data_IF_418679941186
#
_entry.id   IF_418679941186
#
_cell.length_a   1.000
_cell.length_b   1.000
_cell.length_c   1.000
_cell.angle_alpha   90.00
_cell.angle_beta   90.00
_cell.angle_gamma   90.00
#
_symmetry.space_group_name_H-M   'P 1'
#
loop_
_entity.id
_entity.type
_entity.pdbx_description
1 polymer ?
#
# COMPACT_ATOMS: atom_id res chain seq x y z
N UNK A 1 -0.52 15.87 -8.16
CA UNK A 1 -0.59 14.57 -8.35
C UNK A 1 -1.28 13.97 -6.91
N UNK A 2 -2.95 13.75 -7.60
CA UNK A 2 -4.17 13.26 -7.03
C UNK A 2 -4.13 11.97 -6.03
N UNK A 3 -4.23 11.87 -4.58
CA UNK A 3 -3.78 11.00 -3.82
C UNK A 3 -4.81 9.73 -4.29
N UNK A 4 -4.25 8.36 -4.71
CA UNK A 4 -5.25 7.31 -4.64
C UNK A 4 -6.19 7.49 -3.44
N UNK A 5 -7.37 7.38 -4.17
CA UNK A 5 -8.60 7.24 -3.31
C UNK A 5 -8.36 5.77 -2.61
N UNK A 6 -8.23 5.94 -0.91
CA UNK A 6 -8.04 5.07 -0.40
C UNK A 6 -9.50 4.15 0.20
N UNK A 7 -10.11 3.09 -0.13
CA UNK A 7 -11.04 2.51 0.30
C UNK A 7 -11.61 2.68 1.65
N UNK A 8 -12.77 3.27 1.80
CA UNK A 8 -13.61 3.71 3.13
C UNK A 8 -14.00 2.81 4.38
N UNK A 9 -13.92 1.23 3.74
CA UNK A 9 -13.67 0.36 4.52
C UNK A 9 -12.22 -0.66 4.59
N UNK A 10 -11.66 -0.40 5.30
CA UNK A 10 -10.29 -0.94 5.12
C UNK A 10 -10.09 -1.71 6.61
N UNK A 11 -10.60 -2.65 6.53
CA UNK A 11 -10.17 -3.96 7.88
C UNK A 11 -8.91 -4.26 8.24
N UNK A 12 -8.23 -3.66 9.37
CA UNK A 12 -6.85 -4.36 9.58
C UNK A 12 -6.53 -5.23 9.93
N UNK A 13 -5.59 -6.21 8.77
CA UNK A 13 -5.02 -7.13 9.11
C UNK A 13 -3.67 -7.16 10.19
N UNK A 14 -3.70 -7.12 11.14
CA UNK A 14 -2.68 -6.70 12.56
C UNK A 14 -1.12 -7.62 11.84
N UNK A 15 -1.75 -9.10 11.66
CA UNK A 15 -0.68 -10.19 11.55
C UNK A 15 0.31 -9.63 9.94
N UNK A 16 -0.34 -8.79 8.95
CA UNK A 16 0.49 -8.38 7.89
C UNK A 16 1.18 -6.75 8.22
N UNK A 17 0.40 -6.23 8.99
CA UNK A 17 1.06 -4.88 9.16
C UNK A 17 1.76 -4.93 10.22
N UNK A 18 1.73 -5.81 11.21
CA UNK A 18 3.29 -5.98 12.18
C UNK A 18 4.42 -6.36 11.84
N UNK A 19 4.25 -7.79 10.73
CA UNK A 19 5.71 -8.06 10.46
C UNK A 19 6.34 -6.99 9.02
N UNK A 20 5.41 -6.21 8.79
CA UNK A 20 5.69 -4.99 7.70
C UNK A 20 6.46 -3.49 8.57
N UNK A 21 5.98 -3.35 9.15
CA UNK A 21 6.33 -1.99 10.26
C UNK A 21 7.61 -2.17 10.37
N UNK A 22 8.41 -3.40 10.95
CA UNK A 22 10.16 -3.00 11.20
C UNK A 22 10.94 -2.54 10.14
N UNK A 23 10.12 -2.91 8.84
CA UNK A 23 10.81 -2.87 7.59
C UNK A 23 10.47 -1.24 7.10
N UNK A 24 9.25 -0.88 7.75
CA UNK A 24 8.90 0.80 7.05
C UNK A 24 10.00 1.90 6.90
N UNK A 25 9.99 2.50 6.35
CA UNK A 25 11.03 3.85 5.83
C UNK A 25 12.69 2.83 5.91
N UNK A 26 12.88 2.06 5.75
CA UNK A 26 13.75 1.24 5.20
C UNK A 26 13.97 1.08 3.75
N UNK A 27 15.23 1.61 3.23
CA UNK A 27 15.61 1.07 1.64
C UNK A 27 15.79 -0.79 1.59
N UNK A 28 14.44 -1.17 1.59
CA UNK A 28 14.43 -2.02 1.26
C UNK A 28 12.69 -2.36 0.29
N UNK A 29 12.72 -3.77 -0.92
CA UNK A 29 11.77 -3.54 -1.44
C UNK A 29 11.02 -4.88 -0.95
N UNK A 30 9.78 -5.13 -0.37
CA UNK A 30 8.75 -5.91 -0.36
C UNK A 30 8.08 -6.36 -1.31
N UNK A 31 8.15 -7.77 -1.19
CA UNK A 31 7.02 -8.20 -2.39
C UNK A 31 6.24 -8.94 -1.84
N UNK A 32 4.74 -8.92 -2.06
CA UNK A 32 3.89 -9.21 -1.86
C UNK A 32 2.57 -10.11 -2.76
N UNK A 33 3.10 -11.90 -2.71
CA UNK A 33 2.38 -12.71 -3.55
C UNK A 33 1.43 -13.40 -2.88
N UNK A 34 0.73 -14.04 -4.13
CA UNK A 34 -0.46 -14.82 -3.48
C UNK A 34 -1.46 -14.64 -4.95
N UNK A 35 -2.47 -15.67 -4.46
CA UNK A 35 -3.97 -15.75 -5.66
C UNK A 35 -4.46 -14.13 -5.62
N UNK A 36 -4.81 -14.30 -7.15
CA UNK A 36 -6.07 -13.31 -7.36
C UNK A 36 -7.37 -13.20 -6.02
N UNK A 37 -7.74 -11.65 -5.77
CA UNK A 37 -8.37 -11.99 -4.97
C UNK A 37 -8.52 -12.35 -3.42
N UNK A 38 -7.40 -12.04 -2.92
CA UNK A 38 -6.75 -12.58 -1.80
C UNK A 38 -6.77 -11.24 -0.75
N UNK A 39 -6.90 -10.38 -1.56
CA UNK A 39 -6.46 -8.82 -0.64
C UNK A 39 -5.23 -7.98 -0.39
N UNK A 40 -4.22 -8.41 -1.44
CA UNK A 40 -3.06 -7.60 -1.68
C UNK A 40 -3.13 -6.51 -1.50
N UNK A 41 -3.79 -6.36 -2.27
CA UNK A 41 -3.87 -4.41 -2.90
C UNK A 41 -4.20 -3.68 -1.81
N UNK A 42 -5.10 -4.37 -0.63
CA UNK A 42 -5.94 -3.85 0.79
C UNK A 42 -4.79 -3.74 1.27
N UNK A 43 -3.77 -4.99 1.53
CA UNK A 43 -2.66 -4.75 2.68
C UNK A 43 -1.77 -3.03 2.39
N UNK A 44 -1.54 -2.97 0.85
CA UNK A 44 -0.82 -1.80 0.04
C UNK A 44 -1.74 -0.92 0.84
N UNK A 45 -2.75 -0.63 0.67
CA UNK A 45 -3.69 0.75 1.40
C UNK A 45 -3.45 0.91 2.84
N UNK A 46 -3.64 -0.14 3.47
CA UNK A 46 -3.55 -0.61 5.07
C UNK A 46 -2.14 0.62 5.50
N UNK A 47 -0.90 0.00 4.45
CA UNK A 47 0.18 0.38 4.60
C UNK A 47 0.12 1.78 4.00
N UNK A 48 -0.27 2.32 3.66
CA UNK A 48 0.01 3.92 2.94
C UNK A 48 -0.65 4.58 3.68
N UNK A 49 -1.82 3.60 4.47
CA UNK A 49 -2.74 4.48 5.86
C UNK A 49 -1.86 4.76 6.58
N UNK A 50 -0.97 3.86 6.73
CA UNK A 50 -0.27 3.98 8.35
C UNK A 50 0.91 5.23 8.24
N UNK A 51 1.14 4.82 7.19
CA UNK A 51 2.79 5.51 6.34
C UNK A 51 2.51 7.40 6.75
N UNK A 52 1.14 7.80 6.38
CA UNK A 52 0.48 9.31 6.11
C UNK A 52 0.12 9.30 7.91
N UNK A 53 -0.34 8.44 8.85
CA UNK A 53 -0.71 8.35 10.23
C UNK A 53 0.72 9.15 11.45
N UNK A 54 1.68 8.24 10.25
CA UNK A 54 3.36 7.92 11.50
C UNK A 54 3.74 9.45 10.26
N UNK A 55 3.83 9.58 9.28
CA UNK A 55 4.38 10.95 9.04
C UNK A 55 3.71 11.62 7.68
N UNK A 56 3.13 12.80 8.40
CA UNK A 56 2.37 13.76 7.38
C UNK A 56 2.82 14.58 6.24
N UNK A 57 4.46 14.33 5.87
CA UNK A 57 4.96 14.60 4.95
C UNK A 57 5.66 13.55 3.75
N UNK A 58 5.41 12.02 4.19
CA UNK A 58 5.76 11.13 3.42
C UNK A 58 4.98 11.24 2.23
N UNK A 59 5.73 10.94 0.96
CA UNK A 59 5.84 11.17 -0.69
C UNK A 59 5.58 9.83 -0.99
N UNK A 60 4.24 9.44 -1.17
CA UNK A 60 3.72 8.20 -1.56
C UNK A 60 3.30 8.48 -3.31
N UNK A 61 3.88 7.59 -3.67
CA UNK A 61 3.59 7.13 -5.35
C UNK A 61 3.24 5.87 -5.35
N UNK A 62 2.00 5.92 -5.72
CA UNK A 62 1.19 4.82 -6.10
C UNK A 62 0.71 4.37 -7.67
N UNK A 63 0.99 3.43 -8.15
CA UNK A 63 0.91 2.84 -9.50
C UNK A 63 -0.17 1.59 -9.42
N UNK A 64 -0.82 1.72 -10.24
CA UNK A 64 -1.92 0.62 -10.55
C UNK A 64 -1.54 0.10 -11.98
N UNK A 65 -1.18 -0.73 -11.90
CA UNK A 65 -0.94 -1.52 -13.10
C UNK A 65 -2.17 -2.17 -13.60
N UNK A 66 -3.59 -2.03 -13.17
CA UNK A 66 -5.09 -2.35 -13.99
C UNK A 66 -5.01 -0.93 -13.99
N UNK A 67 -5.07 -0.21 -14.10
CA UNK A 67 -5.57 1.27 -14.42
C UNK A 67 -4.71 1.86 -16.20
N UNK A 68 -6.17 1.81 -16.98
CA UNK A 68 -5.29 2.12 -18.38
C UNK A 68 -4.37 3.12 -18.56
N UNK A 69 -4.55 4.13 -17.24
CA UNK A 69 -3.55 5.39 -17.64
C UNK A 69 -2.53 5.18 -17.45
N UNK A 70 -2.05 4.32 -16.87
CA UNK A 70 -0.50 3.46 -16.76
C UNK A 70 -0.39 2.08 -18.18
N UNK A 71 -0.90 2.38 -18.91
CA UNK A 71 -0.50 1.10 -19.64
C UNK A 71 0.84 1.59 -20.68
N UNK A 72 1.38 2.46 -20.58
CA UNK A 72 2.84 3.12 -21.38
C UNK A 72 3.93 3.16 -20.70
N UNK A 73 3.86 2.74 -19.38
CA UNK A 73 4.64 2.58 -18.54
C UNK A 73 4.85 0.86 -17.60
#
# INVERSE_FOLDING_TARGET
MSFPVIPEHLIERETYTTRIAPFMGKNVVKVITGQRRTGKSYILYQIMARIRQEDHGAQIIYVNKEDTAFDSI
#
